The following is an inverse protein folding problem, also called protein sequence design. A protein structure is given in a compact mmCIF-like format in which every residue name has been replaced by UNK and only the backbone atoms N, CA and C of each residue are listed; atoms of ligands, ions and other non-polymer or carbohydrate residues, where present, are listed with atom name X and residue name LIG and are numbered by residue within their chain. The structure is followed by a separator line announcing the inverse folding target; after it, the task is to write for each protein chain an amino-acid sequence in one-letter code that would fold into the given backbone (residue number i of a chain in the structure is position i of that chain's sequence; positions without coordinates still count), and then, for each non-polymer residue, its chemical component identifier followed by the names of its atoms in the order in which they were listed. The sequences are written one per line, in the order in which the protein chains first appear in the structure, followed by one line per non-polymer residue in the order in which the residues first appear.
data_IF_733238965958
#
_entry.id   IF_733238965958
#
_cell.length_a   1.000
_cell.length_b   1.000
_cell.length_c   1.000
_cell.angle_alpha   90.00
_cell.angle_beta   90.00
_cell.angle_gamma   90.00
#
_symmetry.space_group_name_H-M   'P 1'
#
loop_
_entity.id
_entity.type
_entity.pdbx_description
1 polymer ?
#
# COMPACT_ATOMS: atom_id res chain seq x y z
N UNK A 1 7.69 22.45 -8.25
CA UNK A 1 8.03 20.83 -7.75
C UNK A 1 8.87 20.45 -9.38
N UNK A 2 10.38 19.73 -8.51
CA UNK A 2 10.76 19.02 -9.57
C UNK A 2 10.45 17.55 -10.12
N UNK A 3 10.73 17.22 -11.36
CA UNK A 3 9.86 15.97 -11.68
C UNK A 3 10.05 15.03 -10.93
N UNK A 4 11.34 15.07 -10.75
CA UNK A 4 12.18 13.90 -9.91
C UNK A 4 11.59 13.94 -8.08
N UNK A 5 11.42 15.29 -8.00
CA UNK A 5 11.20 15.11 -6.42
C UNK A 5 9.87 14.11 -6.65
N UNK A 6 8.95 14.35 -7.11
CA UNK A 6 7.45 13.74 -7.12
C UNK A 6 7.82 12.26 -7.87
N UNK A 7 8.82 12.00 -8.18
CA UNK A 7 8.96 10.19 -8.83
C UNK A 7 9.21 9.73 -7.23
N UNK A 8 10.51 10.36 -7.01
CA UNK A 8 10.96 9.92 -5.68
C UNK A 8 9.94 9.58 -4.53
N UNK A 9 8.95 10.64 -4.19
CA UNK A 9 7.69 10.70 -3.35
C UNK A 9 7.00 9.70 -3.81
N UNK A 10 6.77 9.20 -4.92
CA UNK A 10 6.07 7.86 -5.87
C UNK A 10 6.44 6.91 -5.12
N UNK A 11 7.85 6.96 -5.46
CA UNK A 11 8.02 5.24 -5.04
C UNK A 11 8.54 4.76 -3.88
N UNK A 12 8.79 6.22 -2.98
CA UNK A 12 8.88 5.50 -1.17
C UNK A 12 7.32 5.47 -0.91
N UNK A 13 6.38 6.00 -0.83
CA UNK A 13 5.06 6.14 -0.83
C UNK A 13 4.69 4.65 -1.38
N UNK A 14 5.01 4.52 -2.41
CA UNK A 14 4.51 3.09 -3.05
C UNK A 14 5.30 1.76 -2.16
N UNK A 15 6.41 1.84 -1.81
CA UNK A 15 7.26 1.23 -1.12
C UNK A 15 6.41 0.87 0.44
N UNK A 16 5.75 2.46 0.90
CA UNK A 16 5.42 2.44 2.42
C UNK A 16 3.92 1.63 2.39
N UNK A 17 3.18 1.78 1.50
CA UNK A 17 1.63 1.56 0.95
C UNK A 17 1.26 0.47 0.96
N UNK A 18 2.63 -0.30 0.00
CA UNK A 18 2.48 -1.57 -0.26
C UNK A 18 2.99 -2.31 1.19
N UNK A 19 3.76 -2.02 1.94
CA UNK A 19 3.92 -3.13 3.38
C UNK A 19 3.03 -2.69 3.98
N UNK A 20 2.02 -1.85 3.99
CA UNK A 20 0.64 -1.30 5.09
C UNK A 20 0.07 -2.21 4.75
N UNK A 21 -0.49 -2.49 3.19
CA UNK A 21 -1.36 -3.34 2.93
C UNK A 21 -1.43 -4.76 3.08
N UNK A 22 0.06 -5.05 3.43
CA UNK A 22 -0.06 -6.45 3.89
C UNK A 22 -0.96 -7.15 5.05
N UNK A 23 -1.57 -5.87 5.86
CA UNK A 23 -2.04 -5.94 7.60
C UNK A 23 -3.35 -5.72 6.93
N UNK A 24 -3.70 -6.33 5.51
CA UNK A 24 -5.37 -6.04 4.98
C UNK A 24 -5.67 -7.57 5.69
N UNK A 25 -6.80 -8.21 5.46
CA UNK A 25 -7.76 -8.87 5.44
C UNK A 25 -6.98 -10.05 4.39
N UNK A 26 -7.21 -9.37 3.32
CA UNK A 26 -6.85 -10.38 2.28
C UNK A 26 -5.32 -10.77 2.59
N UNK A 27 -4.09 -10.18 3.04
CA UNK A 27 -3.05 -10.58 3.44
C UNK A 27 -2.51 -11.35 4.11
N UNK A 28 -3.35 -11.46 5.29
CA UNK A 28 -3.41 -12.05 6.90
C UNK A 28 -3.67 -13.55 6.13
N UNK A 29 -5.19 -13.37 4.98
CA UNK A 29 -5.55 -15.08 5.03
C UNK A 29 -4.48 -15.55 4.23
N UNK A 30 -3.87 -14.82 3.15
CA UNK A 30 -3.01 -15.66 2.30
C UNK A 30 -1.53 -15.85 3.17
N UNK A 31 -1.37 -15.04 4.20
CA UNK A 31 0.33 -15.31 4.65
C UNK A 31 -0.42 -16.46 5.64
N UNK A 32 -1.63 -16.72 5.88
CA UNK A 32 -1.73 -18.28 6.68
C UNK A 32 -2.15 -19.07 5.18
N UNK A 33 -2.66 -18.98 4.08
CA UNK A 33 -2.80 -20.17 3.23
C UNK A 33 -2.00 -20.38 2.55
N UNK A 34 -1.00 -19.83 2.45
CA UNK A 34 -0.08 -19.89 1.01
C UNK A 34 1.19 -19.97 2.17
N UNK A 35 1.27 -20.99 3.09
CA UNK A 35 2.55 -21.13 3.72
C UNK A 35 3.62 -22.81 3.15
N UNK A 36 4.20 -22.47 3.87
CA UNK A 36 5.24 -24.48 3.67
C UNK A 36 4.46 -25.42 4.20
N UNK A 37 4.02 -25.47 5.09
CA UNK A 37 2.56 -26.63 5.99
C UNK A 37 1.16 -26.22 5.07
N UNK A 38 0.63 -25.47 4.99
CA UNK A 38 -0.46 -25.43 3.40
C UNK A 38 -0.17 -26.27 2.02
N UNK A 39 1.04 -25.72 1.79
CA UNK A 39 1.55 -26.09 0.61
C UNK A 39 1.94 -27.75 0.37
N UNK A 40 2.56 -28.07 1.48
CA UNK A 40 3.01 -29.57 1.45
C UNK A 40 1.81 -30.40 2.10
N UNK A 41 0.26 -30.08 2.71
CA UNK A 41 -0.70 -30.96 2.70
C UNK A 41 -1.53 -30.96 1.55
N UNK A 42 -1.23 -30.10 0.44
CA UNK A 42 -1.29 -30.30 -0.95
C UNK A 42 -1.04 -30.73 -1.91
N UNK A 43 0.54 -31.59 -1.55
CA UNK A 43 1.37 -32.12 -2.43
C UNK A 43 1.86 -30.96 -2.82
N UNK A 44 2.27 -29.77 -2.96
CA UNK A 44 3.12 -28.51 -3.85
C UNK A 44 4.21 -28.30 -3.01
N UNK A 45 5.25 -28.16 -3.68
CA UNK A 45 6.74 -27.71 -2.96
C UNK A 45 6.04 -25.60 -3.39
N UNK A 46 6.12 -25.29 -2.21
CA UNK A 46 6.02 -23.87 -1.60
C UNK A 46 7.04 -22.38 -2.40
N UNK A 47 8.03 -23.14 -2.91
CA UNK A 47 9.09 -21.87 -3.96
C UNK A 47 8.15 -21.65 -4.70
N UNK A 48 7.67 -22.83 -5.16
CA UNK A 48 6.65 -22.59 -6.62
C UNK A 48 5.71 -21.75 -7.06
N UNK A 49 4.95 -22.28 -5.78
CA UNK A 49 3.73 -21.27 -5.25
C UNK A 49 4.15 -19.81 -5.12
N UNK A 50 5.83 -19.52 -4.46
CA UNK A 50 5.95 -18.26 -4.16
C UNK A 50 6.46 -16.95 -5.66
N UNK A 51 7.01 -18.19 -6.45
CA UNK A 51 7.00 -17.79 -7.67
C UNK A 51 6.27 -17.28 -8.52
N UNK A 52 4.98 -18.30 -8.63
CA UNK A 52 4.35 -17.82 -9.48
C UNK A 52 2.97 -16.48 -8.68
N UNK A 53 3.07 -16.85 -7.65
CA UNK A 53 2.44 -15.42 -6.76
C UNK A 53 3.12 -14.46 -6.53
N UNK A 54 4.55 -14.29 -7.14
CA UNK A 54 5.53 -12.63 -7.39
C UNK A 54 5.54 -12.42 -8.45
N UNK A 55 5.59 -13.67 -9.17
CA UNK A 55 5.37 -12.98 -10.96
C UNK A 55 3.59 -12.52 -11.27
N UNK A 56 2.35 -13.34 -10.46
CA UNK A 56 1.35 -12.78 -10.29
C UNK A 56 1.16 -11.23 -9.58
N UNK A 57 1.76 -11.01 -8.75
CA UNK A 57 1.89 -9.37 -8.25
C UNK A 57 2.40 -8.58 -8.63
N UNK A 58 3.80 -8.91 -9.27
CA UNK A 58 4.63 -8.05 -10.91
C UNK A 58 3.79 -7.68 -11.89
N UNK A 59 2.73 -8.53 -12.19
CA UNK A 59 1.58 -8.67 -13.51
C UNK A 59 0.97 -7.34 -13.38
N UNK A 60 0.15 -7.71 -11.69
CA UNK A 60 -1.27 -7.03 -11.46
C UNK A 60 -0.55 -5.55 -11.29
N UNK A 61 0.70 -5.58 -10.61
CA UNK A 61 1.39 -4.07 -10.59
C UNK A 61 1.37 -3.45 -11.65
N UNK A 62 2.22 -4.26 -12.92
CA UNK A 62 2.35 -3.35 -13.95
C UNK A 62 1.08 -3.20 -14.84
N UNK A 63 -0.22 -3.81 -14.52
CA UNK A 63 -1.64 -3.50 -15.02
C UNK A 63 -2.02 -2.22 -14.16
N UNK A 64 -1.95 -2.07 -12.54
CA UNK A 64 -2.32 -0.55 -12.54
C UNK A 64 -1.23 -0.06 -12.83
N UNK A 65 0.11 -0.05 -12.86
CA UNK A 65 1.35 0.94 -13.57
C UNK A 65 0.60 1.36 -15.26
N UNK A 66 0.50 0.21 -15.88
CA UNK A 66 -0.22 0.92 -16.95
C UNK A 66 -0.91 1.59 -17.40
N UNK A 67 -2.12 1.86 -16.18
CA UNK A 67 -3.40 2.62 -15.80
C UNK A 67 -3.17 3.78 -15.24
N UNK A 68 -2.21 3.36 -14.83
CA UNK A 68 -1.46 5.00 -14.09
C UNK A 68 -0.36 5.74 -15.19
N UNK A 69 0.24 5.09 -16.22
CA UNK A 69 0.78 5.40 -17.33
C UNK A 69 0.17 6.40 -18.21
N UNK A 70 -1.24 5.82 -18.50
CA UNK A 70 -2.15 6.34 -19.44
C UNK A 70 -2.11 7.76 -18.50
N UNK A 71 -2.86 8.03 -17.34
CA UNK A 71 -2.96 9.07 -16.86
C UNK A 71 -2.17 10.18 -16.47
N UNK A 72 -0.36 9.81 -16.35
CA UNK A 72 0.43 10.16 -16.60
C UNK A 72 0.64 11.03 -17.81
N UNK A 73 0.37 10.46 -19.21
CA UNK A 73 0.29 10.94 -20.29
C UNK A 73 -0.67 11.96 -20.32
N UNK A 74 -1.87 11.74 -19.94
CA UNK A 74 -2.98 12.71 -19.61
C UNK A 74 -2.12 14.09 -19.12
N UNK A 75 -1.95 13.74 -17.95
CA UNK A 75 -1.08 14.99 -16.82
C UNK A 75 0.04 15.87 -17.66
N UNK A 76 0.78 15.22 -18.56
CA UNK A 76 1.55 15.23 -19.12
C UNK A 76 1.23 16.84 -20.33
N UNK A 77 0.18 15.77 -21.25
CA UNK A 77 -0.13 16.87 -21.81
C UNK A 77 -1.45 18.06 -21.88
N UNK A 78 -1.64 18.02 -20.16
CA UNK A 78 -2.14 19.37 -19.49
C UNK A 78 -1.09 20.22 -19.32
N UNK A 79 0.48 20.45 -19.61
CA UNK A 79 1.34 21.20 -19.26
C UNK A 79 1.28 21.61 -17.83
N UNK A 80 0.88 21.47 -17.13
CA UNK A 80 0.63 21.84 -15.58
C UNK A 80 2.05 22.24 -15.26
N UNK A 81 1.61 23.68 -14.62
CA UNK A 81 2.71 24.73 -14.21
C UNK A 81 3.22 23.67 -12.80
N UNK A 82 4.37 23.52 -12.34
CA UNK A 82 5.08 22.92 -11.04
C UNK A 82 4.65 23.56 -9.85
N UNK A 83 3.84 24.64 -9.95
CA UNK A 83 2.99 24.79 -8.50
C UNK A 83 1.67 24.00 -8.78
N UNK A 84 1.33 24.16 -9.88
CA UNK A 84 0.04 23.45 -10.04
C UNK A 84 -0.06 22.04 -9.58
N UNK A 85 1.18 21.58 -9.99
CA UNK A 85 0.86 20.11 -9.60
C UNK A 85 1.63 19.87 -8.09
N UNK A 86 2.50 20.67 -8.00
CA UNK A 86 2.64 20.47 -5.95
C UNK A 86 1.48 21.10 -5.07
N UNK A 87 0.64 22.14 -5.59
CA UNK A 87 -0.94 22.40 -5.11
C UNK A 87 -2.00 21.18 -5.41
N UNK A 88 -2.02 20.25 -6.09
CA UNK A 88 -2.73 19.03 -6.35
C UNK A 88 -2.16 17.86 -5.17
N UNK A 89 -0.82 18.04 -5.38
CA UNK A 89 -0.05 17.02 -4.56
C UNK A 89 -0.52 17.22 -3.02
N UNK A 90 -0.30 18.53 -2.81
CA UNK A 90 -0.94 18.72 -1.25
C UNK A 90 -2.31 18.60 -0.58
N UNK A 91 -3.55 18.72 -2.54
CA UNK A 91 -4.39 18.54 -2.00
C UNK A 91 -4.83 17.22 -1.44
N UNK A 92 -4.11 16.06 -2.49
CA UNK A 92 -4.30 14.56 -2.58
C UNK A 92 -3.53 14.14 -1.33
N UNK A 93 -2.33 14.39 -0.66
CA UNK A 93 -2.01 13.94 0.60
C UNK A 93 -2.50 14.41 1.67
N UNK A 94 -3.38 15.71 1.79
CA UNK A 94 -4.37 16.15 3.05
C UNK A 94 -5.58 15.59 2.86
N UNK A 95 -6.08 15.39 1.54
CA UNK A 95 -7.36 14.16 1.55
C UNK A 95 -6.73 12.96 2.02
N UNK A 96 -5.84 12.33 2.23
CA UNK A 96 -5.37 11.22 2.43
C UNK A 96 -5.06 11.04 3.64
N UNK A 97 -4.33 11.51 4.56
CA UNK A 97 -4.16 11.95 5.82
C UNK A 97 -5.23 12.04 6.67
N UNK A 98 -6.36 13.07 5.86
CA UNK A 98 -7.35 13.13 6.86
C UNK A 98 -8.55 11.89 7.01
N UNK A 99 -8.26 11.10 5.95
CA UNK A 99 -8.94 9.59 5.78
C UNK A 99 -8.53 8.68 6.57
N UNK A 100 -6.93 8.47 6.52
CA UNK A 100 -6.71 7.77 7.48
C UNK A 100 -6.21 8.10 8.80
N UNK A 101 -6.49 9.24 9.12
CA UNK A 101 -6.93 9.47 10.83
C UNK A 101 -8.08 9.77 10.93
N UNK A 102 -8.85 9.59 10.46
CA UNK A 102 -10.71 9.48 10.57
C UNK A 102 -11.20 10.74 10.92
N UNK A 103 -10.55 12.34 10.63
CA UNK A 103 -11.14 13.11 11.14
C UNK A 103 -12.13 13.14 10.79
N UNK A 104 -13.28 13.93 12.13
CA UNK A 104 -14.65 13.79 11.61
C UNK A 104 -15.33 12.96 11.45
N UNK A 105 -14.37 11.84 11.22
CA UNK A 105 -15.11 10.42 10.77
C UNK A 105 -15.25 10.39 9.28
N UNK A 106 -14.51 10.64 8.63
CA UNK A 106 -14.12 10.89 7.51
C UNK A 106 -13.17 10.02 6.74
N UNK A 107 -13.42 8.88 5.97
CA UNK A 107 -12.82 7.98 5.07
C UNK A 107 -12.97 8.19 3.92
N UNK A 108 -11.87 7.91 2.63
CA UNK A 108 -12.16 7.24 1.46
C UNK A 108 -12.71 5.65 1.34
N UNK A 109 -12.78 5.23 -0.02
CA UNK A 109 -14.14 4.00 -0.20
C UNK A 109 -13.18 3.05 0.73
N UNK A 110 -13.51 2.14 0.98
CA UNK A 110 -12.49 1.13 1.49
C UNK A 110 -13.28 -0.40 0.77
N UNK A 111 -12.62 -1.08 -0.37
CA UNK A 111 -12.84 -2.11 -1.20
C UNK A 111 -12.91 -3.13 -0.54
N UNK A 112 -14.48 -3.63 -0.24
CA UNK A 112 -14.34 -5.07 0.75
C UNK A 112 -14.28 -6.32 -0.02
N UNK A 113 -13.19 -6.86 -0.91
CA UNK A 113 -13.36 -7.64 -1.82
C UNK A 113 -11.83 -8.96 -1.03
N UNK A 114 -11.99 -9.77 -1.13
CA UNK A 114 -10.85 -10.73 -0.40
C UNK A 114 -10.85 -11.45 -1.76
N UNK A 115 -9.56 -12.15 -2.20
CA UNK A 115 -9.48 -13.32 -2.48
C UNK A 115 -9.93 -14.90 -2.59
N UNK A 116 -10.95 -15.56 -3.19
CA UNK A 116 -11.76 -16.67 -3.41
C UNK A 116 -10.77 -17.90 -2.54
N UNK A 117 -10.97 -18.30 -1.24
CA UNK A 117 -10.41 -19.13 -0.89
C UNK A 117 -10.29 -20.72 -1.20
N UNK A 118 -11.28 -20.62 -2.12
CA UNK A 118 -11.88 -21.93 -2.66
C UNK A 118 -10.72 -22.31 -3.78
N UNK A 119 -10.33 -21.09 -4.28
CA UNK A 119 -9.73 -21.53 -5.32
C UNK A 119 -8.45 -22.94 -5.20
N UNK A 120 -8.39 -22.24 -3.80
CA UNK A 120 -6.61 -23.42 -3.54
C UNK A 120 -7.11 -25.18 -3.39
N UNK A 121 -8.59 -25.19 -3.43
CA UNK A 121 -8.72 -26.65 -3.13
C UNK A 121 -9.47 -26.87 -5.19
N UNK A 122 -9.97 -25.74 -5.79
CA UNK A 122 -10.39 -26.22 -7.42
C UNK A 122 -9.36 -25.96 -8.05
N UNK A 123 -8.51 -25.31 -8.16
CA UNK A 123 -7.44 -24.77 -9.05
C UNK A 123 -6.07 -25.35 -8.94
N UNK A 124 -5.56 -25.37 -9.78
CA UNK A 124 -3.79 -25.38 -10.18
C UNK A 124 -2.67 -24.78 -9.30
N UNK A 125 -1.92 -25.23 -9.14
CA UNK A 125 -1.20 -24.19 -8.32
C UNK A 125 -1.01 -23.05 -8.91
N UNK A 126 -0.40 -22.78 -9.60
CA UNK A 126 0.00 -21.85 -10.74
C UNK A 126 -1.55 -20.99 -11.18
N UNK A 127 -2.25 -21.44 -10.94
CA UNK A 127 -3.74 -20.60 -11.28
C UNK A 127 -3.75 -20.07 -9.94
N UNK A 128 -3.89 -20.31 -8.91
CA UNK A 128 -4.60 -19.80 -7.98
C UNK A 128 -3.38 -18.54 -7.12
N UNK A 129 -2.35 -19.59 -7.26
CA UNK A 129 -0.65 -18.72 -6.85
C UNK A 129 -0.58 -17.21 -7.53
N UNK A 130 -1.11 -17.47 -9.15
CA UNK A 130 -0.57 -16.15 -9.78
C UNK A 130 -1.94 -15.20 -9.68
N UNK A 131 -3.03 -15.67 -9.67
CA UNK A 131 -4.61 -15.23 -9.34
C UNK A 131 -4.29 -14.36 -8.11
N UNK A 132 -4.18 -14.87 -7.26
CA UNK A 132 -4.41 -14.21 -6.10
C UNK A 132 -2.79 -13.43 -5.87
N UNK A 133 -1.84 -13.26 -5.99
CA UNK A 133 -0.57 -12.48 -6.78
C UNK A 133 -1.20 -11.33 -7.94
N UNK A 134 -1.64 -11.14 -8.62
CA UNK A 134 -2.37 -10.14 -9.61
C UNK A 134 -3.50 -9.47 -8.63
N UNK A 135 -4.35 -10.11 -7.68
CA UNK A 135 -5.40 -9.21 -7.28
C UNK A 135 -4.45 -8.34 -6.19
N UNK A 136 -3.51 -8.71 -5.60
CA UNK A 136 -2.67 -8.15 -4.80
C UNK A 136 -2.25 -7.15 -5.45
N UNK A 137 -1.07 -7.25 -6.29
CA UNK A 137 -0.36 -6.64 -7.01
C UNK A 137 -1.39 -4.92 -7.46
N UNK A 138 -2.49 -5.66 -8.25
CA UNK A 138 -3.11 -4.41 -8.72
C UNK A 138 -3.75 -3.22 -7.86
N UNK A 139 -3.78 -3.80 -6.27
CA UNK A 139 -3.63 -2.98 -5.45
C UNK A 139 -5.52 -2.35 -4.77
N UNK A 140 -5.99 -2.08 -6.22
CA UNK A 140 -7.75 -1.86 -5.70
C UNK A 140 -8.51 -2.43 -5.99
N UNK A 141 -8.08 -4.01 -6.46
CA UNK A 141 -9.12 -4.70 -6.63
C UNK A 141 -9.08 -5.89 -5.22
N UNK A 142 -8.61 -5.38 -4.01
CA UNK A 142 -8.37 -5.98 -2.56
C UNK A 142 -8.81 -5.30 -1.98
N UNK A 143 -8.50 -5.45 -0.65
CA UNK A 143 -8.96 -4.65 0.68
C UNK A 143 -7.62 -3.26 0.79
N UNK A 144 -7.94 -2.14 0.41
CA UNK A 144 -7.33 -1.14 0.39
C UNK A 144 -7.21 -0.78 1.74
N UNK A 145 -5.75 -0.87 2.58
CA UNK A 145 -6.04 -0.41 4.27
C UNK A 145 -5.67 0.96 4.52
N UNK A 146 -5.39 1.34 3.40
CA UNK A 146 -4.74 2.89 3.65
C UNK A 146 -5.28 3.71 2.66
N UNK A 147 -5.53 5.07 2.76
CA UNK A 147 -5.86 6.19 1.61
C UNK A 147 -4.35 6.44 0.90
N UNK A 148 -3.19 6.52 1.36
CA UNK A 148 -1.84 6.50 1.04
C UNK A 148 -1.74 5.59 -0.32
N UNK A 149 -2.84 4.74 -0.71
CA UNK A 149 -2.91 3.77 -2.08
C UNK A 149 -3.42 4.58 -2.72
N UNK A 150 -4.22 5.21 -2.93
CA UNK A 150 -4.77 6.66 -4.07
C UNK A 150 -3.65 7.53 -3.69
N UNK A 151 -2.99 8.16 -2.91
CA UNK A 151 -1.90 9.15 -2.88
C UNK A 151 -0.77 8.92 -4.08
N UNK A 152 -0.53 7.25 -3.73
CA UNK A 152 0.90 7.08 -4.82
C UNK A 152 0.11 6.82 -6.10
N UNK A 153 -1.27 6.51 -6.11
CA UNK A 153 -1.37 6.69 -7.68
C UNK A 153 -1.50 8.39 -7.91
N UNK A 154 -2.55 9.13 -7.42
CA UNK A 154 -2.25 10.58 -8.03
C UNK A 154 -0.99 10.71 -8.23
N UNK A 155 0.34 10.76 -7.09
CA UNK A 155 1.54 11.20 -7.27
C UNK A 155 2.24 10.51 -8.57
N UNK A 156 1.69 9.41 -8.99
CA UNK A 156 2.66 8.50 -10.12
C UNK A 156 1.80 9.04 -11.41
N UNK A 157 0.79 9.06 -11.53
CA UNK A 157 0.29 10.27 -12.60
C UNK A 157 0.61 11.86 -12.58
N UNK A 158 1.17 12.19 -11.68
CA UNK A 158 1.78 13.91 -11.23
C UNK A 158 2.81 14.21 -11.91
N UNK A 159 3.52 12.88 -11.81
CA UNK A 159 5.24 12.55 -12.83
C UNK A 159 5.04 13.11 -14.16
N UNK A 160 3.99 13.21 -14.62
CA UNK A 160 3.61 13.02 -16.34
C UNK A 160 5.03 12.38 -16.95
N UNK A 161 5.00 11.25 -16.59
CA UNK A 161 6.05 10.55 -16.89
C UNK A 161 5.47 8.91 -17.04
N UNK A 162 4.91 8.80 -18.42
CA UNK A 162 4.25 6.81 -18.42
C UNK A 162 5.25 5.71 -17.97
N UNK A 163 6.61 5.96 -18.14
CA UNK A 163 7.57 5.08 -17.53
C UNK A 163 7.10 5.32 -16.51
N UNK A 164 7.93 6.15 -15.55
CA UNK A 164 7.91 6.58 -14.25
C UNK A 164 6.61 5.90 -13.44
N UNK A 165 5.60 6.04 -14.10
CA UNK A 165 4.27 6.03 -13.71
C UNK A 165 4.21 4.20 -13.63
N UNK A 166 4.33 3.79 -14.34
CA UNK A 166 4.28 2.52 -14.90
C UNK A 166 5.43 1.42 -13.80
N UNK A 167 6.65 2.04 -13.58
CA UNK A 167 7.92 1.68 -12.70
C UNK A 167 7.13 1.49 -11.44
N UNK A 168 6.50 2.43 -11.21
CA UNK A 168 5.85 2.95 -9.66
C UNK A 168 4.62 1.82 -9.11
N UNK A 169 3.93 1.50 -10.29
CA UNK A 169 2.71 0.70 -10.10
C UNK A 169 3.25 -0.91 -9.85
N UNK A 170 4.43 -1.07 -10.89
CA UNK A 170 5.01 -2.25 -10.61
C UNK A 170 6.16 -2.74 -9.27
N UNK A 171 6.58 -1.66 -9.02
CA UNK A 171 7.12 -1.45 -7.87
C UNK A 171 6.76 -1.82 -6.28
N UNK A 172 5.17 -0.67 -6.72
CA UNK A 172 4.04 -1.53 -5.63
C UNK A 172 3.82 -3.10 -5.37
N UNK A 173 3.38 -3.71 -7.06
CA UNK A 173 2.71 -4.97 -6.91
C UNK A 173 4.23 -6.23 -6.69
N UNK A 174 5.64 -5.76 -7.02
CA UNK A 174 6.71 -6.46 -6.31
C UNK A 174 6.67 -6.36 -4.58
N UNK A 175 6.49 -5.24 -4.49
CA UNK A 175 7.02 -5.53 -2.89
C UNK A 175 5.61 -5.74 -2.02
N UNK A 176 4.68 -6.28 -2.71
CA UNK A 176 2.94 -6.83 -2.21
C UNK A 176 3.47 -8.15 -2.81
N UNK A 177 3.79 -8.30 -3.63
CA UNK A 177 4.47 -9.77 -3.83
C UNK A 177 4.97 -10.74 -3.17
N UNK A 178 6.46 -10.01 -2.53
CA UNK A 178 7.30 -10.03 -1.66
C UNK A 178 6.92 -10.60 -0.16
N UNK A 179 5.78 -9.82 -0.23
CA UNK A 179 5.20 -10.07 1.53
C UNK A 179 4.82 -11.17 1.60
N UNK A 180 4.57 -12.50 1.08
CA UNK A 180 4.56 -13.41 0.78
C UNK A 180 5.64 -14.56 1.54
N UNK A 181 6.97 -14.27 1.55
CA UNK A 181 8.49 -14.40 2.04
C UNK A 181 8.70 -14.95 3.62
N UNK A 182 7.47 -13.58 4.05
CA UNK A 182 7.52 -13.86 5.41
C UNK A 182 6.88 -15.09 5.68
N UNK A 183 5.75 -15.72 5.10
CA UNK A 183 5.34 -17.26 5.48
C UNK A 183 6.58 -18.28 5.04
N UNK A 184 7.73 -18.21 4.67
CA UNK A 184 8.64 -18.82 4.50
C UNK A 184 9.14 -19.94 5.80
N UNK A 185 8.98 -19.36 7.56
CA UNK A 185 9.25 -20.27 8.52
C UNK A 185 8.55 -21.04 8.93
N UNK A 186 6.74 -20.53 7.98
CA UNK A 186 5.27 -21.21 8.71
C UNK A 186 5.17 -22.85 8.40
N UNK A 187 5.98 -23.59 9.39
CA UNK A 187 5.72 -24.94 9.37
C UNK A 187 5.16 -25.67 9.83
N UNK A 188 4.63 -24.80 10.66
CA UNK A 188 3.98 -25.52 12.12
C UNK A 188 3.09 -24.93 12.75
N UNK A 189 1.80 -25.11 12.69
CA UNK A 189 0.56 -24.49 13.74
C UNK A 189 1.44 -23.21 14.58
N UNK A 190 2.36 -23.75 15.56
CA UNK A 190 1.97 -23.13 16.27
C UNK A 190 3.18 -21.83 16.04
N UNK A 191 3.94 -21.91 14.97
CA UNK A 191 4.92 -21.05 14.17
C UNK A 191 3.85 -19.74 13.60
N UNK A 192 2.53 -19.94 13.30
CA UNK A 192 1.63 -19.66 12.26
C UNK A 192 1.00 -18.77 13.28
N UNK A 193 0.74 -19.27 14.30
CA UNK A 193 0.00 -18.42 15.95
C UNK A 193 0.80 -17.38 16.38
N UNK A 194 2.45 -17.76 16.15
CA UNK A 194 2.99 -16.79 16.98
C UNK A 194 2.91 -15.81 16.15
N UNK A 195 2.93 -16.03 14.11
CA UNK A 195 3.73 -14.87 13.34
C UNK A 195 2.47 -14.04 13.83
N UNK A 196 0.87 -14.28 13.52
CA UNK A 196 -0.16 -13.52 13.66
C UNK A 196 0.14 -12.50 15.12
N UNK A 197 0.23 -13.08 15.91
CA UNK A 197 -0.12 -12.58 17.40
C UNK A 197 1.29 -11.09 16.91
N UNK A 198 2.64 -11.72 16.00
CA UNK A 198 3.58 -10.41 16.13
C UNK A 198 2.94 -9.53 15.20
N UNK A 199 2.14 -9.92 14.07
CA UNK A 199 1.68 -8.90 12.88
C UNK A 199 0.78 -8.22 13.41
N UNK A 200 -0.25 -8.75 14.42
CA UNK A 200 -1.24 -8.11 15.00
C UNK A 200 -0.53 -6.92 15.79
N UNK A 201 0.45 -7.19 16.85
CA UNK A 201 0.97 -5.99 17.56
C UNK A 201 1.98 -4.72 16.64
N UNK A 202 2.59 -5.36 15.12
CA UNK A 202 3.09 -4.44 14.41
C UNK A 202 1.59 -3.49 13.99
N UNK A 203 0.65 -3.81 13.77
CA UNK A 203 0.06 -3.76 13.09
C UNK A 203 -0.62 -1.70 12.96
N UNK A 204 -0.26 -1.02 14.35
CA UNK A 204 -0.10 0.29 14.58
C UNK A 204 0.77 0.69 14.34
N UNK A 205 2.01 0.30 13.85
CA UNK A 205 3.77 0.57 13.69
C UNK A 205 3.56 1.29 12.66
N UNK A 206 3.18 -0.11 11.62
CA UNK A 206 2.35 -0.15 9.98
C UNK A 206 1.96 1.38 9.93
N UNK A 207 0.57 1.32 10.25
CA UNK A 207 -0.17 2.59 10.20
C UNK A 207 0.41 3.49 10.41
N UNK A 208 1.53 4.31 11.75
CA UNK A 208 1.73 4.98 11.94
C UNK A 208 2.67 5.41 11.12
N UNK A 209 3.64 4.45 10.39
CA UNK A 209 4.76 4.73 8.85
C UNK A 209 4.05 4.98 7.90
N UNK A 210 2.78 4.41 7.45
CA UNK A 210 1.95 4.92 6.59
C UNK A 210 1.27 6.26 6.81
N UNK A 211 1.30 7.09 7.66
CA UNK A 211 0.91 8.46 7.72
C UNK A 211 1.87 9.23 8.23
N UNK A 212 2.56 8.47 8.37
CA UNK A 212 4.30 9.57 8.19
C UNK A 212 4.66 9.91 7.09
N UNK A 213 4.72 8.62 6.22
CA UNK A 213 4.72 8.91 4.82
C UNK A 213 4.23 10.21 3.82
N UNK A 214 2.68 10.02 4.06
CA UNK A 214 1.55 11.10 3.57
C UNK A 214 2.10 11.99 4.04
N UNK A 215 1.93 12.47 5.70
CA UNK A 215 2.64 14.00 6.05
C UNK A 215 3.95 13.90 5.36
N UNK A 216 4.82 13.42 5.12
CA UNK A 216 6.42 13.53 4.14
C UNK A 216 6.12 14.06 2.79
N UNK A 217 5.17 13.81 2.40
CA UNK A 217 4.73 13.99 0.94
C UNK A 217 4.04 15.26 1.17
N UNK A 218 2.97 15.61 2.08
CA UNK A 218 2.52 16.95 2.20
C UNK A 218 2.79 18.12 2.64
N UNK A 219 4.57 17.44 3.63
CA UNK A 219 5.12 18.38 3.57
C UNK A 219 5.62 19.00 2.38
N UNK A 220 6.55 18.13 1.83
CA UNK A 220 7.60 18.73 0.71
C UNK A 220 6.45 19.11 -0.61
N UNK A 221 5.34 18.59 -0.59
CA UNK A 221 4.58 19.21 -1.82
C UNK A 221 4.33 20.95 -1.78
N UNK A 222 4.18 21.19 0.04
CA UNK A 222 3.54 22.16 0.52
C UNK A 222 4.58 23.36 0.50
N UNK A 223 6.27 22.83 1.13
CA UNK A 223 7.67 23.69 0.69
C UNK A 223 7.72 23.68 -0.66
N UNK A 224 7.74 22.76 -1.67
CA UNK A 224 7.54 23.24 -3.30
C UNK A 224 6.39 23.94 -3.75
N UNK A 225 5.60 24.18 -3.09
CA UNK A 225 4.43 25.27 -3.77
C UNK A 225 4.40 26.65 -3.16
N UNK A 226 4.87 26.93 -2.06
CA UNK A 226 5.13 28.33 -1.28
C UNK A 226 6.37 28.77 -1.41
N UNK A 227 7.71 28.26 -2.33
CA UNK A 227 9.27 28.25 -2.09
C UNK A 227 9.87 28.92 -0.46
N UNK A 228 8.90 28.59 0.61
CA UNK A 228 9.49 28.55 1.88
C UNK A 228 9.94 27.22 2.70
N UNK A 229 11.25 27.57 3.08
CA UNK A 229 12.22 26.74 3.26
C UNK A 229 11.38 26.47 4.84
N UNK A 230 10.60 26.86 5.49
CA UNK A 230 10.05 26.04 6.99
C UNK A 230 9.22 24.75 6.75
N UNK A 231 8.46 25.03 5.10
CA UNK A 231 7.68 23.34 5.11
C UNK A 231 8.33 22.02 5.45
N UNK A 232 9.44 22.28 5.35
CA UNK A 232 10.34 20.82 5.61
C UNK A 232 10.83 21.06 7.01
N UNK A 233 10.64 21.92 8.07
CA UNK A 233 10.97 21.95 9.52
C UNK A 233 9.58 21.55 10.22
N UNK A 234 8.48 22.04 9.51
CA UNK A 234 7.50 21.88 9.91
C UNK A 234 6.59 20.62 10.45
N UNK A 235 7.10 19.68 9.18
CA UNK A 235 6.90 18.48 9.31
C UNK A 235 7.48 17.38 9.36
N UNK A 236 9.30 17.74 9.15
CA UNK A 236 10.42 16.40 10.16
C UNK A 236 10.30 16.85 11.75
N UNK A 237 9.32 17.80 12.29
CA UNK A 237 9.50 18.19 13.97
C UNK A 237 7.96 17.60 14.58
N UNK A 238 6.95 18.19 13.64
CA UNK A 238 5.59 17.49 14.32
C UNK A 238 5.24 16.12 13.30
N UNK A 239 5.32 15.89 12.47
CA UNK A 239 5.15 14.17 12.25
C UNK A 239 4.90 13.11 12.90
N UNK A 240 5.58 12.94 13.57
CA UNK A 240 6.21 12.00 14.87
C UNK A 240 4.84 12.63 15.90
N UNK A 241 4.93 13.86 16.25
CA UNK A 241 4.11 14.05 17.12
C UNK A 241 2.76 14.10 16.98
N UNK A 242 2.28 14.75 16.05
CA UNK A 242 0.66 14.60 15.66
C UNK A 242 0.36 13.34 15.23
N UNK A 243 1.52 12.24 14.37
CA UNK A 243 1.05 11.18 14.40
C UNK A 243 0.84 10.15 15.93
N UNK A 244 1.76 10.50 16.60
CA UNK A 244 1.65 9.67 18.23
C UNK A 244 0.11 10.32 18.79
N UNK A 245 -0.29 11.53 18.68
CA UNK A 245 -1.24 12.39 18.99
C UNK A 245 -2.39 11.83 18.02
N UNK A 246 -2.59 11.73 16.81
CA UNK A 246 -3.91 11.61 16.40
C UNK A 246 -4.00 9.61 16.70
N UNK A 247 -3.19 9.25 17.02
CA UNK A 247 -3.01 7.52 16.76
C UNK A 247 -3.79 7.57 18.51
N UNK A 248 -3.40 8.16 19.13
CA UNK A 248 -3.56 8.01 21.25
C UNK A 248 -4.85 8.03 20.36
N UNK A 249 -5.71 9.06 19.80
CA UNK A 249 -7.28 9.17 19.99
C UNK A 249 -7.53 8.33 18.99
N UNK A 250 -7.04 8.30 17.67
CA UNK A 250 -7.76 6.59 17.01
C UNK A 250 -7.74 5.04 17.60
N UNK A 251 -6.66 4.53 18.33
CA UNK A 251 -6.44 3.53 19.12
C UNK A 251 -7.68 2.98 20.14
N UNK A 252 -8.37 3.81 20.73
CA UNK A 252 -9.88 3.95 21.25
C UNK A 252 -10.94 3.32 20.71
N UNK A 253 -11.06 3.56 19.31
CA UNK A 253 -12.19 3.92 18.37
C UNK A 253 -11.98 2.91 17.23
N UNK A 254 -10.97 2.04 17.07
CA UNK A 254 -11.01 0.52 16.27
C UNK A 254 -10.63 -0.47 17.49
N UNK A 255 -10.31 -0.67 18.52
CA UNK A 255 -10.89 -0.99 19.84
C UNK A 255 -12.21 -1.53 20.28
N UNK A 256 -13.11 -0.14 20.17
CA UNK A 256 -14.41 -0.05 20.51
C UNK A 256 -15.08 -0.53 18.89
N UNK A 257 -14.98 -0.94 18.05
CA UNK A 257 -15.54 -1.75 16.91
C UNK A 257 -15.28 -3.19 17.05
N UNK A 258 -13.82 -3.50 17.12
CA UNK A 258 -13.93 -4.79 17.79
C UNK A 258 -14.28 -5.60 18.67
N UNK A 259 -15.27 -4.47 19.21
CA UNK A 259 -15.82 -5.88 20.16
C UNK A 259 -17.62 -5.73 20.01
N UNK A 260 -17.94 -5.21 18.81
CA UNK A 260 -19.50 -4.86 18.33
C UNK A 260 -19.68 -5.14 17.57
N UNK A 261 -18.23 -6.35 16.76
CA UNK A 261 -18.71 -7.44 15.17
C UNK A 261 -18.46 -8.81 16.41
#
# INVERSE_FOLDING_TARGET
MASLTVSALAFALAIVVAVRSTWSPCGISMLSTLTPLGERSRGHAYGATVAWFVAGAVAGGAVLGGLLAGLAAVVDLCHLSATTVAGLAVAAAAVTVTSDLEVAGFHLPRIPRQVDENWTGRYRRWVYAAGFGAQIGVGVSTYVMTAGVYLMMVLAALTGRPVVALAVGTCFGLVRGLAILCGVRLRTPEAIRAFHRRFETAGPVSLQVAVIAQFNVLAVSLAAATDAPYGLVMVVVNGPLLCRYALRWVAPRIRARRRSA
#
